data_IF_132970956595
#
_entry.id   IF_132970956595
#
_cell.length_a   1.000
_cell.length_b   1.000
_cell.length_c   1.000
_cell.angle_alpha   90.00
_cell.angle_beta   90.00
_cell.angle_gamma   90.00
#
_symmetry.space_group_name_H-M   'P 1'
#
loop_
_entity.id
_entity.type
_entity.pdbx_description
1 polymer ?
#
# COMPACT_ATOMS: atom_id res chain seq x y z
N UNK A 1 -11.31 -4.41 16.43
CA UNK A 1 -11.58 -5.04 15.34
C UNK A 1 -10.44 -5.35 14.72
N UNK A 2 -9.92 -6.82 14.18
CA UNK A 2 -9.11 -7.63 14.02
C UNK A 2 -8.66 -6.78 12.44
N UNK A 3 -7.28 -6.28 12.57
CA UNK A 3 -6.61 -5.48 11.55
C UNK A 3 -5.92 -6.94 10.87
N UNK A 4 -6.84 -7.88 10.20
CA UNK A 4 -6.21 -8.88 9.07
C UNK A 4 -6.15 -8.44 7.89
N UNK A 5 -5.92 -9.27 6.96
CA UNK A 5 -5.76 -8.86 5.84
C UNK A 5 -6.27 -8.30 5.10
N UNK A 6 -7.78 -8.84 5.06
CA UNK A 6 -8.46 -7.83 4.20
C UNK A 6 -8.43 -6.54 4.88
N UNK A 7 -8.39 -5.97 5.83
CA UNK A 7 -7.95 -4.77 6.10
C UNK A 7 -7.20 -3.91 5.16
N UNK A 8 -6.22 -4.40 5.10
CA UNK A 8 -4.80 -4.31 4.27
C UNK A 8 -4.98 -4.06 2.80
N UNK A 9 -5.68 -5.31 1.92
CA UNK A 9 -6.34 -5.29 1.10
C UNK A 9 -7.15 -4.09 0.81
N UNK A 10 -7.81 -3.69 1.45
CA UNK A 10 -8.82 -2.59 1.28
C UNK A 10 -7.89 -1.25 1.43
N UNK A 11 -7.31 -1.24 2.12
CA UNK A 11 -5.92 -0.13 2.09
C UNK A 11 -5.38 0.02 1.50
N UNK A 12 -4.71 -0.96 0.43
CA UNK A 12 -3.85 -0.80 -0.61
C UNK A 12 -5.09 -0.53 -1.39
N UNK A 13 -6.22 -0.98 -1.95
CA UNK A 13 -7.22 -0.61 -2.87
C UNK A 13 -7.67 0.49 -2.61
N UNK A 14 -7.49 1.38 -2.10
CA UNK A 14 -8.43 2.74 -1.45
C UNK A 14 -7.49 3.83 -2.66
N UNK A 15 -8.39 4.59 -3.56
CA UNK A 15 -7.67 5.41 -4.72
C UNK A 15 -7.35 6.49 -3.97
N UNK A 16 -7.12 6.69 -2.87
CA UNK A 16 -6.61 7.82 -2.10
C UNK A 16 -5.24 8.01 -1.61
N UNK A 17 -4.40 8.73 -2.75
CA UNK A 17 -2.98 8.34 -2.71
C UNK A 17 -2.35 8.91 -0.73
N UNK A 18 -2.84 10.24 -0.63
CA UNK A 18 -2.53 10.50 0.78
C UNK A 18 -2.83 9.59 1.92
N UNK A 19 -4.20 8.74 1.56
CA UNK A 19 -4.30 7.48 2.68
C UNK A 19 -3.66 6.64 3.04
N UNK A 20 -3.04 5.99 1.19
CA UNK A 20 -2.33 5.00 1.29
C UNK A 20 -0.90 5.23 1.97
N UNK A 21 -0.28 6.51 1.48
CA UNK A 21 0.97 7.06 1.93
C UNK A 21 0.89 6.96 3.44
N UNK A 22 -0.07 7.56 4.32
CA UNK A 22 -0.07 6.95 5.52
C UNK A 22 -0.26 5.86 6.37
N UNK A 23 -0.61 5.08 5.54
CA UNK A 23 -0.98 4.02 5.92
C UNK A 23 0.45 2.76 5.26
N UNK A 24 0.89 3.32 4.90
CA UNK A 24 2.35 2.43 4.17
C UNK A 24 3.59 1.95 4.92
N UNK A 25 3.82 2.98 6.11
CA UNK A 25 4.72 2.33 7.34
C UNK A 25 3.92 1.56 8.44
N UNK A 26 2.80 1.87 8.39
CA UNK A 26 1.88 0.59 9.50
C UNK A 26 1.93 -0.52 8.32
N UNK A 27 1.69 -0.57 7.25
CA UNK A 27 1.59 -1.73 6.22
C UNK A 27 3.07 -2.63 6.64
N UNK A 28 4.40 -1.23 6.03
CA UNK A 28 5.10 -2.05 6.31
C UNK A 28 5.88 -2.44 7.87
N UNK A 29 5.63 -2.80 8.64
CA UNK A 29 5.69 -2.99 10.26
C UNK A 29 4.95 -4.56 10.24
N UNK A 30 3.89 -4.44 9.73
CA UNK A 30 2.83 -5.52 9.38
C UNK A 30 3.52 -6.82 8.65
N UNK A 31 4.14 -6.43 7.63
CA UNK A 31 4.72 -7.50 6.89
C UNK A 31 6.12 -7.76 7.62
N UNK A 32 6.86 -7.19 8.30
CA UNK A 32 8.09 -6.92 9.11
C UNK A 32 7.93 -7.79 10.05
N UNK A 33 6.98 -7.60 10.99
CA UNK A 33 6.39 -8.80 12.06
C UNK A 33 5.91 -9.95 12.15
N UNK A 34 6.64 -11.45 11.92
CA UNK A 34 6.16 -12.23 11.47
C UNK A 34 4.83 -13.04 12.71
N UNK A 35 4.85 -12.11 13.32
CA UNK A 35 3.69 -12.81 15.07
C UNK A 35 2.24 -11.87 13.89
N UNK A 36 2.01 -10.47 14.25
CA UNK A 36 1.36 -10.32 13.35
C UNK A 36 0.95 -10.52 11.75
N UNK A 37 1.48 -11.03 10.65
CA UNK A 37 1.43 -11.72 9.92
C UNK A 37 1.29 -13.25 9.71
N UNK A 38 1.30 -13.59 11.01
CA UNK A 38 0.62 -15.26 10.79
C UNK A 38 -0.58 -15.40 9.75
N UNK A 39 -1.19 -14.82 9.55
CA UNK A 39 -2.39 -14.50 8.54
C UNK A 39 -1.98 -14.67 6.90
N UNK A 40 -1.16 -13.91 7.28
CA UNK A 40 -0.29 -13.80 5.68
C UNK A 40 -0.19 -15.06 4.76
N UNK A 41 0.74 -16.33 5.88
CA UNK A 41 0.57 -17.47 4.90
C UNK A 41 -0.22 -18.44 4.83
N UNK A 42 -0.95 -17.81 5.62
CA UNK A 42 -2.38 -19.19 5.55
C UNK A 42 -3.28 -18.77 3.72
N UNK A 43 -3.19 -17.59 3.73
CA UNK A 43 -4.19 -17.53 2.76
C UNK A 43 -3.49 -16.35 1.24
N UNK A 44 -2.67 -17.51 0.44
CA UNK A 44 -1.80 -17.03 -0.53
C UNK A 44 -2.63 -16.26 -1.31
N UNK A 45 -3.98 -16.49 -1.76
CA UNK A 45 -4.42 -15.70 -3.00
C UNK A 45 -4.97 -14.66 -2.60
N UNK A 46 -4.89 -14.02 -1.45
CA UNK A 46 -4.85 -12.60 -0.21
C UNK A 46 -4.23 -11.77 -0.43
N UNK A 47 -2.61 -12.61 -0.36
CA UNK A 47 -1.38 -11.92 -0.41
C UNK A 47 -1.38 -11.38 -1.64
N UNK A 48 -1.65 -12.65 -3.10
CA UNK A 48 -1.45 -12.08 -4.34
C UNK A 48 -2.01 -10.69 -4.68
N UNK A 49 -3.12 -10.73 -4.01
CA UNK A 49 -3.94 -9.41 -4.14
C UNK A 49 -3.31 -8.17 -3.79
N UNK A 50 -3.10 -8.32 -2.72
CA UNK A 50 -2.14 -7.33 -1.99
C UNK A 50 -1.00 -6.97 -2.64
N UNK A 51 -0.50 -7.53 -2.75
CA UNK A 51 1.29 -7.52 -4.22
C UNK A 51 0.78 -6.77 -5.17
N UNK A 52 -0.35 -7.50 -5.85
CA UNK A 52 -0.93 -6.65 -6.97
C UNK A 52 -1.70 -5.40 -7.06
N UNK A 53 -2.10 -5.00 -6.22
CA UNK A 53 -2.62 -3.67 -5.06
C UNK A 53 -1.18 -2.78 -5.21
N UNK A 54 -0.26 -3.21 -4.44
CA UNK A 54 0.46 -2.35 -4.26
C UNK A 54 1.27 -2.16 -5.67
N UNK A 55 1.72 -3.25 -6.35
CA UNK A 55 2.31 -2.88 -7.82
C UNK A 55 1.64 -2.34 -8.97
N UNK A 56 0.34 -2.18 -8.72
CA UNK A 56 -0.72 -1.59 -9.75
C UNK A 56 -1.13 -0.56 -9.06
N UNK A 57 -1.36 -0.56 -7.75
CA UNK A 57 -2.49 1.02 -7.44
C UNK A 57 -1.44 1.48 -6.92
N UNK A 58 -0.62 1.88 -6.21
CA UNK A 58 0.55 2.29 -5.55
C UNK A 58 1.98 2.91 -6.29
N UNK A 59 2.71 1.69 -7.03
CA UNK A 59 3.57 1.98 -8.00
C UNK A 59 3.54 2.43 -9.21
N UNK A 60 1.81 2.06 -9.78
CA UNK A 60 1.69 2.69 -11.21
C UNK A 60 1.16 3.98 -10.99
N UNK A 61 0.45 4.72 -9.86
CA UNK A 61 -0.24 5.96 -9.53
C UNK A 61 1.02 6.88 -9.79
N UNK A 62 0.94 7.40 -10.77
CA UNK A 62 1.76 8.23 -11.02
C UNK A 62 2.07 9.14 -10.32
N UNK A 63 1.97 9.49 -8.86
CA UNK A 63 1.59 10.77 -8.31
C UNK A 63 3.21 11.62 -7.75
N UNK A 64 4.28 10.63 -8.52
CA UNK A 64 5.58 11.56 -8.59
C UNK A 64 5.81 12.79 -9.36
N UNK A 65 4.63 13.64 -9.70
CA UNK A 65 5.17 14.40 -11.03
C UNK A 65 4.80 15.83 -10.47
N UNK A 66 4.76 16.23 -8.95
CA UNK A 66 4.03 17.17 -9.00
C UNK A 66 5.74 17.09 -7.57
N UNK A 67 6.53 16.86 -7.09
CA UNK A 67 7.01 17.26 -6.10
C UNK A 67 7.66 18.93 -6.16
N UNK A 68 7.15 19.56 -5.16
CA UNK A 68 7.05 20.84 -5.10
C UNK A 68 8.63 21.60 -5.36
N UNK A 69 9.51 21.08 -6.24
CA UNK A 69 10.65 21.71 -6.60
C UNK A 69 10.95 20.87 -8.52
N UNK A 70 10.07 19.93 -8.68
CA UNK A 70 10.14 20.34 -10.72
C UNK A 70 10.27 21.36 -11.00
N UNK A 71 11.37 22.02 -11.68
CA UNK A 71 11.37 22.88 -12.12
C UNK A 71 10.82 22.76 -13.77
N UNK A 72 9.82 22.30 -13.78
CA UNK A 72 9.13 22.14 -15.16
C UNK A 72 7.97 23.12 -15.54
N UNK A 73 7.30 23.37 -14.04
CA UNK A 73 6.35 23.95 -13.72
C UNK A 73 6.48 25.44 -14.32
N UNK A 74 7.82 25.94 -14.56
CA UNK A 74 7.60 27.50 -15.24
C UNK A 74 8.66 27.24 -16.25
N UNK A 75 7.64 27.26 -17.63
CA UNK A 75 7.89 27.53 -18.48
C UNK A 75 6.53 28.29 -19.59
#
# INVERSE_FOLDING_TARGET
MEQGMDYWVAQIQQKDVNKRLQVGPDLIDYFSDRQKSVDLEQDQTLLDRMVDGIATSWVNSSNYKNWPGDPITDR
#
